data_IF_432239896560
#
_entry.id   IF_432239896560
#
_cell.length_a   1.000
_cell.length_b   1.000
_cell.length_c   1.000
_cell.angle_alpha   90.00
_cell.angle_beta   90.00
_cell.angle_gamma   90.00
#
_symmetry.space_group_name_H-M   'P 1'
#
loop_
_entity.id
_entity.type
_entity.pdbx_description
1 polymer ?
#
# COMPACT_ATOMS: atom_id res chain seq x y z
N UNK A 1 -5.26 34.13 -56.62
CA UNK A 1 -5.76 32.62 -56.39
C UNK A 1 -4.98 31.81 -55.67
N UNK A 2 -3.57 31.73 -55.43
CA UNK A 2 -2.59 31.14 -54.57
C UNK A 2 -2.29 31.78 -53.25
N UNK A 3 -3.18 32.97 -52.88
CA UNK A 3 -3.34 33.37 -51.13
C UNK A 3 -4.15 32.98 -50.41
N UNK A 4 -5.66 32.47 -51.24
CA UNK A 4 -6.21 31.97 -50.61
C UNK A 4 -6.24 30.40 -49.98
N UNK A 5 -4.93 29.61 -50.48
CA UNK A 5 -5.00 28.06 -51.16
C UNK A 5 -3.84 28.32 -49.36
N UNK A 6 -3.31 29.36 -49.35
CA UNK A 6 -1.80 29.13 -48.12
C UNK A 6 -2.43 29.75 -46.81
N UNK A 7 -3.53 29.70 -46.85
CA UNK A 7 -4.64 30.21 -45.63
C UNK A 7 -5.32 29.29 -44.79
N UNK A 8 -6.00 28.43 -45.66
CA UNK A 8 -6.78 27.46 -45.58
C UNK A 8 -5.51 25.95 -44.82
N UNK A 9 -4.46 26.02 -45.43
CA UNK A 9 -3.34 24.90 -45.39
C UNK A 9 -2.81 25.16 -43.81
N UNK A 10 -2.62 26.20 -43.53
CA UNK A 10 -2.58 26.98 -42.42
C UNK A 10 -3.66 26.86 -41.23
N UNK A 11 -4.67 27.01 -41.49
CA UNK A 11 -6.04 26.97 -40.46
C UNK A 11 -6.34 25.10 -40.22
N UNK A 12 -6.03 24.31 -41.35
CA UNK A 12 -5.84 22.97 -41.34
C UNK A 12 -4.41 22.40 -40.16
N UNK A 13 -3.59 22.86 -40.22
CA UNK A 13 -2.34 22.68 -39.13
C UNK A 13 -2.48 23.19 -37.94
N UNK A 14 -3.28 24.45 -37.98
CA UNK A 14 -3.46 24.47 -36.74
C UNK A 14 -4.46 23.86 -35.79
N UNK A 15 -5.14 22.85 -36.38
CA UNK A 15 -6.51 22.57 -35.99
C UNK A 15 -5.42 20.97 -35.33
N UNK A 16 -4.41 20.44 -35.91
CA UNK A 16 -4.13 19.11 -35.70
C UNK A 16 -3.94 19.10 -34.37
N UNK A 17 -3.56 20.16 -33.85
CA UNK A 17 -3.00 19.59 -32.33
C UNK A 17 -4.30 19.61 -30.99
N UNK A 18 -5.82 20.01 -31.32
CA UNK A 18 -6.61 19.14 -30.70
C UNK A 18 -7.04 18.09 -30.17
N UNK A 19 -6.98 17.07 -31.30
CA UNK A 19 -7.26 15.61 -30.70
C UNK A 19 -5.85 15.06 -29.66
N UNK A 20 -4.83 15.68 -30.27
CA UNK A 20 -3.56 15.20 -29.40
C UNK A 20 -3.79 16.05 -27.55
N UNK A 21 -4.14 17.21 -27.41
CA UNK A 21 -4.95 17.59 -26.29
C UNK A 21 -5.57 16.18 -25.46
N UNK A 22 -6.75 16.28 -26.44
CA UNK A 22 -7.71 15.40 -25.94
C UNK A 22 -7.29 13.77 -25.50
N UNK A 23 -6.36 13.53 -26.05
CA UNK A 23 -5.98 12.09 -25.89
C UNK A 23 -4.84 12.54 -24.47
N UNK A 24 -4.21 13.54 -24.48
CA UNK A 24 -3.01 13.20 -23.40
C UNK A 24 -4.20 14.07 -21.93
N UNK A 25 -5.26 14.06 -22.02
CA UNK A 25 -6.15 14.49 -21.28
C UNK A 25 -7.07 13.18 -20.39
N UNK A 26 -7.22 12.38 -21.78
CA UNK A 26 -7.87 11.32 -21.31
C UNK A 26 -7.12 10.57 -20.21
N UNK A 27 -5.60 10.45 -20.63
CA UNK A 27 -4.61 9.76 -20.61
C UNK A 27 -4.51 10.03 -18.63
N UNK A 28 -4.76 11.42 -18.40
CA UNK A 28 -4.24 11.98 -17.51
C UNK A 28 -5.16 11.62 -16.46
N UNK A 29 -6.40 11.81 -17.00
CA UNK A 29 -7.53 11.47 -16.20
C UNK A 29 -7.35 9.51 -15.97
N UNK A 30 -7.50 9.49 -16.71
CA UNK A 30 -7.09 7.74 -16.20
C UNK A 30 -6.22 7.21 -14.96
N UNK A 31 -4.99 8.29 -15.69
CA UNK A 31 -3.90 7.82 -14.28
C UNK A 31 -4.35 8.12 -12.78
N UNK A 32 -4.81 9.23 -12.92
CA UNK A 32 -5.40 10.36 -11.69
C UNK A 32 -6.51 9.23 -11.00
N UNK A 33 -7.45 8.80 -11.93
CA UNK A 33 -8.59 7.90 -11.41
C UNK A 33 -8.26 6.76 -10.71
N UNK A 34 -6.93 5.42 -11.27
CA UNK A 34 -6.63 4.87 -11.68
C UNK A 34 -5.38 4.73 -10.01
N UNK A 35 -4.70 5.36 -10.10
CA UNK A 35 -4.30 5.86 -8.83
C UNK A 35 -4.96 6.18 -7.65
N UNK A 36 -5.65 6.40 -7.47
CA UNK A 36 -6.68 6.22 -6.37
C UNK A 36 -7.43 5.05 -5.76
N UNK A 37 -7.45 4.14 -6.38
CA UNK A 37 -7.72 2.43 -6.55
C UNK A 37 -6.89 1.83 -6.07
N UNK A 38 -5.64 1.82 -6.13
CA UNK A 38 -4.64 2.06 -5.20
C UNK A 38 -4.63 2.31 -3.45
N UNK A 39 -5.52 1.95 -2.64
CA UNK A 39 -6.00 1.68 -1.56
C UNK A 39 -4.67 0.43 -1.17
N UNK A 40 -3.85 1.21 -1.28
CA UNK A 40 -2.62 0.01 -0.26
C UNK A 40 -3.48 -0.08 0.89
N UNK A 41 -3.73 -0.73 1.65
CA UNK A 41 -4.09 -1.37 2.73
C UNK A 41 -2.85 -1.12 3.63
N UNK A 42 -2.64 -0.15 4.12
CA UNK A 42 -1.61 0.43 4.76
C UNK A 42 -2.38 1.28 5.61
N UNK A 43 -2.79 0.50 6.99
CA UNK A 43 -3.59 1.31 7.72
C UNK A 43 -3.30 2.73 7.93
N UNK A 44 -4.17 3.34 8.11
CA UNK A 44 -4.42 4.46 8.64
C UNK A 44 -3.99 4.37 10.18
N UNK A 45 -2.68 4.38 10.34
CA UNK A 45 -2.35 4.51 12.13
C UNK A 45 -2.75 5.78 12.00
N UNK A 46 -4.00 5.41 13.27
CA UNK A 46 -4.76 6.75 13.58
C UNK A 46 -3.79 6.98 14.58
N UNK A 47 -2.74 7.89 14.83
CA UNK A 47 -1.71 8.35 15.29
C UNK A 47 -2.94 9.13 16.41
N UNK A 48 -2.88 8.21 17.39
CA UNK A 48 -3.46 9.14 18.75
C UNK A 48 -2.40 10.37 18.97
N UNK A 49 -2.89 11.33 18.81
CA UNK A 49 -1.90 12.14 19.29
C UNK A 49 -1.81 12.12 20.87
N UNK A 50 -0.77 11.23 20.84
CA UNK A 50 -0.02 11.72 22.28
C UNK A 50 0.88 12.82 22.12
N UNK A 51 0.45 13.51 22.69
CA UNK A 51 0.78 14.72 22.96
C UNK A 51 2.23 14.38 24.46
N UNK A 52 3.37 14.63 23.90
CA UNK A 52 4.45 14.72 24.58
C UNK A 52 4.99 13.06 25.10
N UNK A 53 5.64 12.59 24.21
CA UNK A 53 7.28 12.08 25.12
C UNK A 53 8.17 12.18 23.51
N UNK A 54 9.50 12.69 23.48
CA UNK A 54 10.26 12.43 22.67
C UNK A 54 10.89 10.79 22.61
N UNK A 55 9.69 10.54 22.94
CA UNK A 55 10.10 7.92 22.81
C UNK A 55 9.37 8.20 21.57
N UNK A 56 10.39 8.19 20.32
CA UNK A 56 10.29 7.94 19.23
C UNK A 56 10.28 6.30 19.30
N UNK A 57 9.06 5.53 19.91
CA UNK A 57 8.72 4.37 19.72
C UNK A 57 9.85 3.48 18.56
N UNK A 58 10.10 2.79 18.95
CA UNK A 58 11.48 1.75 17.54
C UNK A 58 9.76 1.26 16.71
N UNK A 59 10.00 1.90 15.33
CA UNK A 59 9.15 1.23 14.29
C UNK A 59 8.64 0.11 14.55
N UNK A 60 7.57 -0.14 14.83
CA UNK A 60 7.09 -2.05 14.83
C UNK A 60 7.02 -2.70 13.83
N UNK A 61 6.98 -3.77 13.71
CA UNK A 61 6.98 -4.91 12.55
C UNK A 61 5.15 -4.79 11.69
N UNK A 62 4.76 -3.94 11.14
CA UNK A 62 3.44 -4.69 10.87
C UNK A 62 3.15 -5.52 9.91
N UNK A 63 2.06 -6.15 10.71
CA UNK A 63 1.48 -7.39 9.40
C UNK A 63 0.11 -7.45 9.63
N UNK A 64 -0.62 -6.93 7.83
CA UNK A 64 -1.90 -6.85 7.94
C UNK A 64 -2.27 -8.15 7.28
N UNK A 65 -3.93 -8.80 7.53
CA UNK A 65 -4.52 -9.60 6.97
C UNK A 65 -5.54 -9.01 6.42
N UNK A 66 -5.97 -9.15 5.11
CA UNK A 66 -7.11 -8.59 4.51
C UNK A 66 -7.73 -9.82 4.46
N UNK A 67 -9.32 -9.16 4.28
CA UNK A 67 -10.53 -9.85 4.07
C UNK A 67 -10.62 -10.83 2.86
N UNK A 68 -9.64 -11.24 1.98
CA UNK A 68 -9.08 -12.33 1.00
C UNK A 68 -8.36 -13.32 1.46
N UNK A 69 -7.62 -13.05 2.92
CA UNK A 69 -6.65 -14.20 3.67
C UNK A 69 -5.07 -13.42 3.03
N UNK A 70 -4.67 -12.30 2.89
CA UNK A 70 -3.54 -12.31 1.90
C UNK A 70 -2.88 -11.15 3.18
N UNK A 71 -1.86 -11.71 3.04
CA UNK A 71 -0.36 -10.93 4.38
C UNK A 71 0.39 -10.13 3.88
N UNK A 72 0.17 -8.98 4.32
CA UNK A 72 1.04 -8.30 3.94
C UNK A 72 2.03 -7.98 5.17
N UNK A 73 3.07 -7.35 4.98
CA UNK A 73 4.35 -7.02 5.83
C UNK A 73 4.96 -5.87 5.15
N UNK A 74 4.72 -4.39 5.87
CA UNK A 74 5.78 -3.28 5.68
C UNK A 74 4.65 -2.76 4.36
N UNK A 75 3.70 -3.09 3.73
CA UNK A 75 2.72 -2.88 3.16
C UNK A 75 2.89 -3.62 1.28
N UNK A 76 3.92 -4.40 2.11
CA UNK A 76 4.38 -5.27 1.14
C UNK A 76 3.48 -6.72 1.03
N UNK A 77 3.00 -7.39 -0.35
CA UNK A 77 2.19 -8.40 -0.13
C UNK A 77 3.23 -9.87 -0.15
N UNK A 78 2.84 -10.72 0.75
CA UNK A 78 4.44 -11.31 1.00
C UNK A 78 3.08 -12.76 0.67
N UNK A 79 3.89 -13.71 0.82
CA UNK A 79 3.27 -15.48 0.08
C UNK A 79 3.60 -16.07 2.01
N UNK A 80 2.47 -16.83 2.40
CA UNK A 80 2.68 -17.23 3.85
C UNK A 80 4.08 -17.80 4.74
N UNK A 81 4.23 -18.89 3.16
CA UNK A 81 5.63 -19.44 3.30
C UNK A 81 7.02 -18.55 3.64
N UNK A 82 6.91 -17.33 2.95
CA UNK A 82 7.85 -16.40 2.69
C UNK A 82 8.19 -15.09 4.37
N UNK A 83 7.02 -15.28 4.94
CA UNK A 83 6.77 -14.81 6.39
C UNK A 83 7.33 -14.66 7.40
N UNK A 84 8.06 -15.97 8.05
CA UNK A 84 8.93 -15.80 8.84
C UNK A 84 10.32 -15.79 8.63
N UNK A 85 11.02 -15.68 7.25
CA UNK A 85 12.27 -15.24 6.59
C UNK A 85 11.95 -13.93 6.25
N UNK A 86 11.33 -12.84 6.11
CA UNK A 86 10.38 -11.57 5.81
C UNK A 86 10.61 -11.50 7.65
N UNK A 87 10.11 -11.95 8.30
CA UNK A 87 10.15 -11.29 9.97
C UNK A 87 11.39 -11.41 10.54
N UNK A 88 12.04 -12.41 10.15
CA UNK A 88 13.80 -12.53 10.59
C UNK A 88 14.47 -11.58 10.56
N UNK A 89 14.47 -11.37 8.55
CA UNK A 89 15.10 -10.24 8.02
C UNK A 89 14.74 -8.37 8.73
N UNK A 90 13.58 -8.36 8.80
CA UNK A 90 13.27 -7.04 9.57
C UNK A 90 13.95 -6.96 11.28
N UNK A 91 13.45 -8.23 11.92
CA UNK A 91 14.31 -8.65 13.33
C UNK A 91 16.07 -7.94 12.96
N UNK A 92 16.50 -8.39 12.54
CA UNK A 92 17.86 -7.96 11.98
C UNK A 92 18.11 -6.26 12.03
N UNK A 93 17.21 -5.74 11.12
CA UNK A 93 17.18 -4.31 11.27
C UNK A 93 16.64 -3.65 12.34
N UNK A 94 15.61 -4.40 13.14
CA UNK A 94 14.46 -3.55 14.15
C UNK A 94 14.05 -4.67 15.12
N UNK A 95 15.30 -4.58 15.79
CA UNK A 95 15.74 -5.85 17.29
C UNK A 95 14.78 -5.19 18.44
N UNK A 96 14.05 -4.25 18.52
CA UNK A 96 13.33 -3.60 19.57
C UNK A 96 12.02 -3.20 18.76
N UNK A 97 11.55 -3.31 18.04
CA UNK A 97 10.11 -2.94 17.61
C UNK A 97 9.27 -4.39 18.09
N UNK A 98 8.45 -3.73 18.16
CA UNK A 98 6.66 -4.50 18.67
C UNK A 98 6.22 -4.74 17.42
N UNK A 99 5.49 -6.40 17.48
CA UNK A 99 4.86 -6.94 15.98
C UNK A 99 3.51 -6.47 16.40
N UNK A 100 2.85 -5.66 15.13
CA UNK A 100 1.63 -5.23 15.83
C UNK A 100 0.92 -6.21 14.30
N UNK A 101 0.16 -7.19 14.46
CA UNK A 101 -0.87 -8.02 13.93
C UNK A 101 -2.36 -7.39 14.03
N UNK A 102 -2.49 -6.63 12.19
CA UNK A 102 -3.78 -5.91 11.92
C UNK A 102 -4.80 -7.05 11.55
N UNK A 103 -5.89 -7.36 11.86
CA UNK A 103 -6.52 -8.47 10.71
C UNK A 103 -8.06 -7.73 10.94
N UNK A 104 -7.79 -7.56 9.19
CA UNK A 104 -9.46 -6.95 8.51
C UNK A 104 -10.06 -8.04 8.53
N UNK A 105 -12.05 -7.55 8.67
CA UNK A 105 -13.22 -8.43 8.57
C UNK A 105 -12.54 -9.81 8.62
N UNK A 106 -12.74 -10.91 9.53
CA UNK A 106 -12.47 -12.18 9.84
C UNK A 106 -12.13 -12.59 8.97
N UNK A 107 -10.83 -13.41 8.52
CA UNK A 107 -9.96 -14.24 7.69
C UNK A 107 -10.44 -15.27 8.20
N UNK A 108 -9.62 -16.29 7.63
CA UNK A 108 -10.19 -17.55 7.22
C UNK A 108 -9.18 -18.24 8.56
N UNK A 109 -9.69 -18.70 9.36
CA UNK A 109 -9.07 -19.30 11.12
C UNK A 109 -7.94 -19.79 10.70
N UNK A 110 -7.55 -20.53 9.48
CA UNK A 110 -6.67 -21.24 9.38
C UNK A 110 -5.00 -20.09 8.71
N UNK A 111 -5.86 -19.01 8.28
CA UNK A 111 -4.50 -17.99 8.10
C UNK A 111 -3.77 -17.72 9.34
N UNK A 112 -4.84 -17.17 9.88
CA UNK A 112 -4.39 -16.11 11.00
C UNK A 112 -3.51 -17.40 12.14
N UNK A 113 -3.56 -18.43 12.19
CA UNK A 113 -3.49 -19.33 12.78
C UNK A 113 -1.91 -19.84 12.49
N UNK A 114 -1.51 -20.15 11.11
CA UNK A 114 -0.30 -19.90 10.34
C UNK A 114 0.28 -18.82 10.38
N UNK A 115 -0.12 -17.75 10.30
CA UNK A 115 0.67 -16.16 10.56
C UNK A 115 1.16 -16.09 12.05
N UNK A 116 0.01 -16.66 13.39
CA UNK A 116 0.75 -16.52 14.20
C UNK A 116 1.97 -17.55 14.61
N UNK A 117 1.88 -18.79 14.19
CA UNK A 117 2.82 -19.53 14.15
C UNK A 117 4.39 -19.22 13.49
N UNK A 118 4.27 -18.70 12.25
CA UNK A 118 5.29 -17.98 11.74
C UNK A 118 5.77 -16.44 12.11
N UNK A 119 5.33 -15.80 12.67
CA UNK A 119 5.89 -14.94 14.16
C UNK A 119 6.47 -15.49 15.45
N UNK A 120 5.89 -16.62 15.51
CA UNK A 120 6.87 -16.80 16.86
C UNK A 120 7.58 -17.77 16.77
N UNK A 121 7.79 -18.73 15.14
CA UNK A 121 9.14 -19.25 14.94
C UNK A 121 9.88 -18.12 14.67
N UNK A 122 9.38 -17.39 13.95
CA UNK A 122 10.75 -16.27 13.75
C UNK A 122 11.20 -15.46 14.79
N UNK A 123 10.28 -15.25 15.88
CA UNK A 123 11.02 -14.31 17.16
C UNK A 123 10.03 -15.22 18.57
N UNK A 124 10.28 -15.93 19.30
CA UNK A 124 9.51 -16.36 20.45
C UNK A 124 9.32 -15.71 21.14
N UNK A 125 10.30 -14.62 21.38
CA UNK A 125 10.61 -13.59 22.64
C UNK A 125 9.78 -12.62 22.37
N UNK A 126 9.14 -12.12 20.97
CA UNK A 126 8.02 -10.99 20.91
C UNK A 126 7.44 -11.03 21.19
N UNK A 127 6.57 -9.73 21.81
CA UNK A 127 5.29 -9.17 22.03
C UNK A 127 4.22 -9.28 21.01
N UNK A 128 3.31 -9.58 20.51
CA UNK A 128 2.26 -9.76 19.30
C UNK A 128 1.16 -8.89 19.60
N UNK A 129 0.84 -7.60 19.65
CA UNK A 129 -0.10 -6.83 19.71
C UNK A 129 -1.41 -7.48 18.48
N UNK A 130 -2.22 -7.69 18.65
CA UNK A 130 -3.23 -8.08 18.22
C UNK A 130 -4.65 -7.00 17.67
N UNK A 131 -4.49 -6.39 16.66
CA UNK A 131 -5.70 -5.60 16.63
C UNK A 131 -6.40 -5.92 15.53
N UNK A 132 -7.92 -6.28 16.19
CA UNK A 132 -9.16 -6.15 15.25
C UNK A 132 -9.58 -4.77 14.80
N UNK A 133 -10.12 -4.56 13.41
CA UNK A 133 -10.76 -3.87 13.19
C UNK A 133 -12.37 -4.38 13.57
N UNK A 134 -12.80 -3.89 14.35
CA UNK A 134 -14.67 -3.79 14.97
C UNK A 134 -15.32 -2.86 14.74
N UNK A 135 -15.66 -3.05 13.45
CA UNK A 135 -17.08 -2.37 12.65
C UNK A 135 -18.08 -2.27 14.05
#
# INVERSE_FOLDING_TARGET
>A
MARKVRAREAEEQALDLTPMLDVTFILLIFFIVTAQFIKLPGVDISRTDAENDNNIAPLGIIIAIDENSDVFVAREKIELSELEFTIRELRETNAKGEIVLQVDNAPEAGVLDSVMQAIVSADPESAVNVSTELD
#
